data_IF_971516313498
#
_entry.id   IF_971516313498
#
_cell.length_a   1.000
_cell.length_b   1.000
_cell.length_c   1.000
_cell.angle_alpha   90.00
_cell.angle_beta   90.00
_cell.angle_gamma   90.00
#
_symmetry.space_group_name_H-M   'P 1'
#
loop_
_entity.id
_entity.type
_entity.pdbx_description
1 polymer ?
#
# COMPACT_ATOMS: atom_id res chain seq x y z
N UNK A 1 -7.73 11.69 1.92
CA UNK A 1 -8.92 10.82 1.25
C UNK A 1 -9.08 11.04 -0.06
N UNK A 2 -9.24 12.52 -0.71
CA UNK A 2 -10.00 13.00 -1.93
C UNK A 2 -9.08 12.33 -2.91
N UNK A 3 -7.53 12.35 -2.80
CA UNK A 3 -6.91 11.97 -3.83
C UNK A 3 -7.01 10.54 -3.75
N UNK A 4 -6.50 9.85 -2.81
CA UNK A 4 -6.89 8.06 -3.06
C UNK A 4 -8.01 7.82 -3.88
N UNK A 5 -8.77 8.75 -3.59
CA UNK A 5 -10.31 8.45 -4.23
C UNK A 5 -10.23 8.57 -6.05
N UNK A 6 -9.70 9.72 -6.17
CA UNK A 6 -9.14 9.96 -7.64
C UNK A 6 -8.47 9.10 -8.06
N UNK A 7 -7.31 8.56 -7.87
CA UNK A 7 -6.55 7.56 -8.00
C UNK A 7 -7.03 6.17 -8.26
N UNK A 8 -7.95 6.03 -7.18
CA UNK A 8 -8.93 4.42 -7.34
C UNK A 8 -9.95 4.83 -8.56
N UNK A 9 -9.97 6.09 -9.04
CA UNK A 9 -11.06 5.54 -9.83
C UNK A 9 -10.93 5.77 -11.50
N UNK A 10 -9.69 6.33 -11.11
CA UNK A 10 -8.90 6.76 -12.46
C UNK A 10 -8.09 5.00 -12.92
N UNK A 11 -7.39 4.23 -11.83
CA UNK A 11 -7.39 2.77 -11.99
C UNK A 11 -8.30 1.88 -12.04
N UNK A 12 -9.50 2.52 -12.01
CA UNK A 12 -10.30 1.56 -12.09
C UNK A 12 -11.07 1.33 -14.16
N UNK A 13 -11.14 2.94 -14.37
CA UNK A 13 -11.03 3.18 -15.73
C UNK A 13 -9.94 2.71 -17.02
N UNK A 14 -9.12 2.53 -16.37
CA UNK A 14 -7.79 1.72 -16.68
C UNK A 14 -7.68 0.65 -17.10
N UNK A 15 -8.70 -0.05 -16.33
CA UNK A 15 -8.62 -1.57 -16.33
C UNK A 15 -9.94 -1.73 -17.15
N UNK A 16 -10.99 -0.98 -17.57
CA UNK A 16 -12.08 -1.12 -18.46
C UNK A 16 -12.09 -0.35 -19.68
N UNK A 17 -11.31 -0.58 -20.23
CA UNK A 17 -11.24 0.41 -21.72
C UNK A 17 -13.05 0.99 -22.22
N UNK A 18 -13.64 0.25 -22.46
CA UNK A 18 -14.90 0.18 -22.84
C UNK A 18 -15.42 1.53 -22.20
N UNK A 19 -15.62 1.74 -20.46
CA UNK A 19 -16.12 2.35 -19.83
C UNK A 19 -15.90 3.73 -20.31
N UNK A 20 -14.04 3.48 -20.11
CA UNK A 20 -13.78 4.57 -20.46
C UNK A 20 -13.66 5.40 -21.65
N UNK A 21 -13.65 4.57 -22.62
CA UNK A 21 -14.12 5.34 -24.49
C UNK A 21 -15.57 5.68 -23.93
N UNK A 22 -16.87 5.08 -23.21
CA UNK A 22 -17.69 5.53 -23.41
C UNK A 22 -17.75 6.52 -22.61
N UNK A 23 -17.25 6.65 -21.69
CA UNK A 23 -17.54 8.88 -20.28
C UNK A 23 -16.52 9.57 -21.57
N UNK A 24 -15.32 9.19 -21.59
CA UNK A 24 -14.40 10.41 -22.43
C UNK A 24 -15.07 10.59 -23.95
N UNK A 25 -16.04 9.33 -24.50
CA UNK A 25 -16.46 10.39 -26.21
C UNK A 25 -17.46 11.17 -25.87
N UNK A 26 -17.95 10.85 -24.63
CA UNK A 26 -19.23 11.21 -23.97
C UNK A 26 -18.85 12.99 -23.50
N UNK A 27 -17.95 13.22 -23.07
CA UNK A 27 -17.37 14.39 -22.23
C UNK A 27 -16.05 14.40 -22.03
N UNK A 28 -15.29 14.92 -22.60
CA UNK A 28 -13.79 14.87 -22.53
C UNK A 28 -13.42 15.99 -21.15
N UNK A 29 -14.17 16.17 -20.36
CA UNK A 29 -13.65 17.54 -18.95
C UNK A 29 -12.66 17.08 -18.28
N UNK A 30 -12.54 15.16 -18.07
CA UNK A 30 -11.48 15.00 -17.31
C UNK A 30 -12.71 14.42 -15.95
N UNK A 31 -13.55 14.70 -15.73
CA UNK A 31 -14.60 14.89 -14.59
C UNK A 31 -15.43 13.90 -14.29
N UNK A 32 -15.14 13.02 -14.98
CA UNK A 32 -16.05 11.76 -15.15
C UNK A 32 -15.41 11.04 -14.14
N UNK A 33 -16.46 10.18 -12.91
CA UNK A 33 -16.09 9.19 -11.95
C UNK A 33 -17.08 7.93 -12.65
N UNK A 34 -16.30 6.90 -12.20
CA UNK A 34 -16.07 5.26 -12.65
C UNK A 34 -17.69 5.22 -10.95
N UNK A 35 -18.18 5.63 -11.25
CA UNK A 35 -18.91 5.70 -9.32
C UNK A 35 -19.77 3.99 -9.46
N UNK A 36 -20.29 3.54 -10.77
CA UNK A 36 -20.81 2.55 -11.11
C UNK A 36 -19.70 1.08 -10.94
N UNK A 37 -18.52 1.29 -10.56
CA UNK A 37 -18.28 -0.13 -11.23
C UNK A 37 -17.76 -0.22 -9.55
N UNK A 38 -18.42 -1.60 -9.78
CA UNK A 38 -18.53 -2.87 -8.22
C UNK A 38 -16.41 -2.82 -7.23
N UNK A 39 -16.09 -2.67 -7.96
CA UNK A 39 -14.87 -2.98 -7.65
C UNK A 39 -13.99 -1.39 -6.64
N UNK A 40 -14.92 -0.08 -7.24
CA UNK A 40 -14.02 1.14 -7.19
C UNK A 40 -14.13 1.36 -5.39
N UNK A 41 -15.03 1.04 -4.79
CA UNK A 41 -14.68 1.22 -2.92
C UNK A 41 -14.29 0.05 -2.46
N UNK A 42 -14.42 -0.74 -3.04
CA UNK A 42 -13.86 -1.88 -2.20
C UNK A 42 -12.35 -1.56 -2.42
N UNK A 43 -12.01 -1.41 -4.14
CA UNK A 43 -10.24 -1.19 -4.36
C UNK A 43 -9.94 -0.22 -2.64
N UNK A 44 -10.23 1.34 -3.00
CA UNK A 44 -10.29 2.54 -2.12
C UNK A 44 -10.36 2.09 -0.93
N UNK A 45 -11.07 1.50 -0.26
CA UNK A 45 -11.18 1.37 1.53
C UNK A 45 -10.07 0.57 1.44
N UNK A 46 -9.67 -1.13 0.36
CA UNK A 46 -8.28 -2.03 0.89
C UNK A 46 -6.84 -0.78 0.60
N UNK A 47 -7.13 -0.05 -0.34
CA UNK A 47 -5.70 1.25 0.28
C UNK A 47 -5.92 1.72 1.04
N UNK A 48 -6.65 2.55 1.55
CA UNK A 48 -6.20 3.57 2.52
C UNK A 48 -6.32 3.05 4.13
N UNK A 49 -7.50 1.72 4.35
CA UNK A 49 -6.99 0.89 5.57
C UNK A 49 -5.39 0.32 5.26
N UNK A 50 -4.72 -0.40 4.36
CA UNK A 50 -3.47 -0.31 3.83
C UNK A 50 -2.59 0.38 4.59
N UNK A 51 -2.81 1.44 3.86
CA UNK A 51 -2.17 2.41 4.44
C UNK A 51 -1.71 3.13 6.02
N UNK A 52 -2.90 2.82 7.00
CA UNK A 52 -2.97 2.85 8.16
C UNK A 52 -2.14 2.09 8.52
N UNK A 53 -2.51 0.83 8.41
CA UNK A 53 -1.64 -0.24 8.63
C UNK A 53 -0.06 -0.04 8.50
N UNK A 54 0.53 0.13 7.38
CA UNK A 54 1.73 0.84 7.26
C UNK A 54 2.00 1.69 8.20
N UNK A 55 1.66 2.81 8.53
CA UNK A 55 1.59 3.89 9.43
C UNK A 55 1.91 3.17 10.97
N UNK A 56 0.91 2.49 11.27
CA UNK A 56 1.18 1.96 12.43
C UNK A 56 2.07 0.68 12.86
N UNK A 57 2.32 0.23 11.93
CA UNK A 57 4.00 -0.18 11.98
C UNK A 57 4.71 0.81 12.11
N UNK A 58 5.23 2.08 11.39
CA UNK A 58 6.06 3.22 11.52
C UNK A 58 6.07 3.40 12.88
N UNK A 59 4.98 3.29 13.32
CA UNK A 59 4.71 4.35 14.85
C UNK A 59 5.78 3.08 16.49
N UNK A 60 5.28 2.10 15.62
CA UNK A 60 5.70 1.00 16.76
C UNK A 60 7.30 0.61 16.41
N UNK A 61 7.82 1.15 14.94
CA UNK A 61 9.36 1.85 15.08
C UNK A 61 9.83 2.43 15.75
N UNK A 62 9.20 4.05 15.67
CA UNK A 62 9.45 4.68 16.67
C UNK A 62 9.82 4.42 17.80
N UNK A 63 8.91 3.53 18.29
CA UNK A 63 9.49 2.98 19.98
C UNK A 63 10.48 1.99 20.05
N UNK A 64 11.43 1.96 18.70
CA UNK A 64 12.04 1.29 19.05
C UNK A 64 13.85 2.04 18.45
N UNK A 65 13.31 3.14 17.78
CA UNK A 65 13.95 3.95 17.54
C UNK A 65 14.49 5.12 18.61
N UNK A 66 13.26 5.09 19.59
CA UNK A 66 13.75 5.98 21.09
C UNK A 66 14.39 5.67 21.73
N UNK A 67 15.67 5.92 22.32
CA UNK A 67 16.51 5.88 23.12
C UNK A 67 16.43 6.35 24.36
N UNK A 68 15.94 7.58 23.86
CA UNK A 68 16.35 8.92 25.89
C UNK A 68 14.72 8.66 26.36
N UNK A 69 13.60 8.13 25.90
CA UNK A 69 12.80 8.27 26.96
C UNK A 69 11.98 6.56 26.64
N UNK A 70 12.33 6.39 27.69
CA UNK A 70 11.86 4.51 27.95
C UNK A 70 10.03 4.48 27.92
N UNK A 71 9.84 5.74 28.73
CA UNK A 71 7.80 5.17 28.66
C UNK A 71 7.23 5.49 27.37
N UNK A 72 8.07 6.14 26.57
CA UNK A 72 7.64 6.58 24.97
C UNK A 72 8.05 5.73 24.42
N UNK A 73 8.96 5.16 24.27
CA UNK A 73 9.46 3.69 23.76
C UNK A 73 8.84 3.10 23.45
N UNK A 74 8.42 2.48 25.04
CA UNK A 74 6.96 1.58 25.47
C UNK A 74 5.82 1.52 24.55
N UNK A 75 5.36 2.61 25.05
CA UNK A 75 4.06 3.09 24.71
C UNK A 75 3.82 3.48 22.55
N UNK A 76 4.84 3.86 22.38
CA UNK A 76 4.62 3.64 20.66
C UNK A 76 4.96 2.48 20.68
N UNK A 77 5.68 1.09 20.81
CA UNK A 77 5.79 0.40 20.32
C UNK A 77 4.39 -0.50 20.26
N UNK A 78 3.62 -0.85 22.35
CA UNK A 78 2.37 -0.77 21.97
C UNK A 78 1.03 -0.11 21.76
N UNK A 79 1.36 0.79 21.37
CA UNK A 79 0.15 1.36 20.50
C UNK A 79 0.50 1.00 18.92
N UNK A 80 1.51 1.55 18.39
CA UNK A 80 1.60 0.76 16.69
C UNK A 80 1.17 -0.88 16.61
N UNK A 81 1.86 -1.11 17.81
CA UNK A 81 1.34 -2.82 16.94
C UNK A 81 -0.27 -3.25 17.60
N UNK A 82 -0.85 -2.40 18.53
CA UNK A 82 -2.44 -2.59 18.47
C UNK A 82 -2.86 -1.89 17.30
N UNK A 83 -2.65 -0.35 16.86
CA UNK A 83 -3.15 -0.43 15.64
C UNK A 83 -2.67 -1.19 14.34
N UNK A 84 -1.69 -1.70 14.44
CA UNK A 84 -1.50 -2.33 13.20
C UNK A 84 -2.31 -3.95 12.69
N UNK A 85 -2.74 -4.39 14.65
CA UNK A 85 -3.11 -5.67 14.14
C UNK A 85 -4.77 -5.02 13.85
N UNK A 86 -5.24 -4.45 14.41
CA UNK A 86 -6.60 -3.70 13.73
C UNK A 86 -6.78 -3.18 12.22
N UNK A 87 -5.56 -2.20 11.62
CA UNK A 87 -5.89 -2.20 10.62
C UNK A 87 -5.77 -3.41 9.84
N UNK A 88 -4.76 -4.31 10.36
CA UNK A 88 -4.52 -5.37 9.60
C UNK A 88 -5.70 -6.88 9.36
N UNK A 89 -6.01 -6.51 10.46
CA UNK A 89 -7.82 -7.51 10.60
C UNK A 89 -9.01 -7.16 9.86
N UNK A 90 -8.85 -5.51 10.03
CA UNK A 90 -9.65 -5.14 8.63
C UNK A 90 -9.39 -5.13 7.28
N UNK A 91 -7.77 -5.02 7.11
CA UNK A 91 -7.68 -5.05 5.86
C UNK A 91 -8.18 -6.45 5.56
N UNK A 92 -8.29 -7.76 5.35
CA UNK A 92 -8.89 -9.21 5.22
C UNK A 92 -9.92 -8.89 4.97
N UNK A 93 -10.61 -8.41 5.90
CA UNK A 93 -12.11 -7.84 5.14
C UNK A 93 -12.41 -7.46 4.30
N UNK A 94 -11.45 -5.80 4.27
CA UNK A 94 -11.97 -5.29 2.41
C UNK A 94 -10.88 -6.13 1.56
N UNK A 95 -10.00 -6.93 1.97
CA UNK A 95 -9.29 -7.83 1.28
C UNK A 95 -10.59 -9.15 0.09
N UNK A 96 -11.09 -9.30 1.80
CA UNK A 96 -12.18 -10.39 0.43
C UNK A 96 -13.44 -9.73 0.23
N UNK A 97 -13.96 -8.39 0.77
CA UNK A 97 -14.96 -7.41 -0.17
C UNK A 97 -14.24 -7.00 -1.35
N UNK A 98 -13.08 -6.94 -1.57
CA UNK A 98 -12.83 -6.68 -2.75
C UNK A 98 -12.79 -7.97 -3.62
N UNK A 99 -11.94 -8.92 -3.28
CA UNK A 99 -12.15 -9.84 -4.24
C UNK A 99 -13.30 -10.86 -5.04
N UNK A 100 -14.77 -10.46 -3.88
CA UNK A 100 -15.76 -11.26 -4.26
C UNK A 100 -16.12 -9.99 -5.12
N UNK A 101 -15.39 -8.51 -5.29
CA UNK A 101 -16.44 -7.45 -6.25
C UNK A 101 -15.68 -7.94 -7.50
N UNK A 102 -14.59 -8.59 -7.95
CA UNK A 102 -14.55 -8.90 -8.88
C UNK A 102 -15.11 -9.66 -10.09
N UNK A 103 -15.18 -9.50 -11.48
CA UNK A 103 -15.77 -10.33 -12.40
C UNK A 103 -15.20 -11.83 -11.97
N UNK A 104 -16.31 -12.60 -12.15
CA UNK A 104 -15.83 -13.95 -11.61
C UNK A 104 -14.94 -15.02 -12.90
N UNK A 105 -14.60 -14.21 -13.77
CA UNK A 105 -13.42 -14.94 -14.39
C UNK A 105 -12.08 -14.38 -13.73
N UNK A 106 -12.31 -13.34 -13.34
CA UNK A 106 -10.84 -12.56 -12.79
C UNK A 106 -11.11 -12.97 -11.04
N UNK A 107 -11.75 -13.01 -10.45
CA UNK A 107 -11.58 -13.79 -9.07
C UNK A 107 -10.65 -15.34 -9.39
N UNK A 108 -11.21 -16.06 -10.35
CA UNK A 108 -11.08 -17.61 -10.40
C UNK A 108 -9.73 -17.37 -10.36
N UNK A 109 -8.76 -16.39 -11.24
CA UNK A 109 -7.52 -16.33 -10.69
C UNK A 109 -6.73 -16.63 -9.77
N UNK A 110 -7.25 -16.40 -8.50
CA UNK A 110 -6.72 -16.42 -7.35
C UNK A 110 -7.33 -18.12 -6.65
N UNK A 111 -7.80 -18.19 -7.27
CA UNK A 111 -8.79 -19.10 -6.64
C UNK A 111 -8.56 -20.70 -7.47
N UNK A 112 -7.58 -21.22 -7.76
CA UNK A 112 -6.83 -21.85 -8.59
C UNK A 112 -6.72 -21.97 -9.82
N UNK A 113 -7.04 -20.81 -11.01
CA UNK A 113 -7.31 -20.94 -11.77
C UNK A 113 -6.00 -20.68 -12.38
N UNK A 114 -4.88 -20.09 -11.68
CA UNK A 114 -3.68 -19.24 -12.01
C UNK A 114 -2.87 -19.97 -10.87
N UNK A 115 -2.15 -20.76 -10.79
CA UNK A 115 -1.18 -21.54 -9.59
C UNK A 115 -0.25 -20.27 -9.12
N UNK A 116 -0.11 -19.23 -10.12
CA UNK A 116 1.11 -18.38 -9.91
C UNK A 116 0.17 -17.40 -8.28
N UNK A 117 -0.39 -16.91 -8.67
CA UNK A 117 -1.90 -15.52 -8.68
C UNK A 117 -2.69 -16.53 -6.97
N UNK A 118 -2.33 -17.40 -7.58
CA UNK A 118 -3.02 -18.37 -5.93
C UNK A 118 -2.07 -18.68 -5.13
N UNK A 119 -0.58 -18.97 -5.23
CA UNK A 119 0.28 -19.39 -4.24
C UNK A 119 0.75 -17.91 -3.72
N UNK A 120 1.06 -16.86 -4.96
CA UNK A 120 1.20 -15.48 -4.21
C UNK A 120 0.31 -14.69 -3.18
N UNK A 121 -0.76 -15.07 -3.59
CA UNK A 121 -1.95 -14.74 -2.49
C UNK A 121 -2.29 -15.40 -1.23
N UNK A 122 -1.98 -16.89 -0.91
CA UNK A 122 -1.85 -17.57 0.02
C UNK A 122 0.03 -17.15 0.81
N UNK A 123 0.66 -17.35 0.15
CA UNK A 123 1.97 -16.78 0.73
C UNK A 123 1.83 -15.02 1.24
N UNK A 124 0.99 -14.11 0.66
CA UNK A 124 1.20 -12.63 1.15
C UNK A 124 0.25 -12.42 2.63
N UNK A 125 -0.79 -13.60 2.63
CA UNK A 125 -1.80 -14.06 3.72
C UNK A 125 -0.66 -14.55 5.15
N UNK A 126 0.32 -15.54 5.35
CA UNK A 126 1.29 -15.87 5.60
C UNK A 126 1.89 -15.16 6.03
N UNK A 127 2.51 -14.37 5.46
CA UNK A 127 3.55 -13.30 5.62
C UNK A 127 2.66 -12.66 6.44
N UNK A 128 1.41 -11.75 6.25
CA UNK A 128 0.82 -10.73 7.02
C UNK A 128 -0.06 -11.15 8.31
N UNK A 129 0.29 -12.36 8.49
CA UNK A 129 -0.42 -13.09 9.81
C UNK A 129 0.99 -13.25 10.53
N UNK A 130 2.31 -13.47 9.69
CA UNK A 130 3.16 -13.80 10.30
C UNK A 130 3.87 -12.30 10.69
N UNK A 131 3.43 -11.49 10.06
CA UNK A 131 4.07 -10.01 10.84
C UNK A 131 3.07 -9.01 12.04
N UNK A 132 1.56 -9.82 11.95
CA UNK A 132 0.81 -9.42 13.25
C UNK A 132 1.59 -10.00 14.23
N UNK A 133 2.10 -11.47 14.31
CA UNK A 133 2.70 -12.37 15.35
C UNK A 133 3.75 -12.11 15.53
N UNK A 134 4.31 -12.03 15.27
CA UNK A 134 5.69 -10.83 15.63
C UNK A 134 5.46 -9.84 15.93
N UNK A 135 5.24 -9.16 15.53
CA UNK A 135 5.06 -7.86 16.14
C UNK A 135 3.82 -7.32 17.34
N UNK A 136 2.95 -8.65 17.54
CA UNK A 136 1.95 -8.90 18.77
C UNK A 136 3.18 -9.32 19.61
N UNK A 137 4.07 -10.18 19.57
CA UNK A 137 4.85 -10.45 20.47
C UNK A 137 6.26 -9.37 20.98
N UNK A 138 6.58 -8.76 19.90
CA UNK A 138 7.60 -7.93 20.23
C UNK A 138 6.79 -6.65 21.72
N UNK A 139 5.82 -6.51 21.23
CA UNK A 139 5.25 -5.62 22.46
C UNK A 139 5.13 -5.80 23.69
N UNK A 140 5.41 -7.16 24.03
CA UNK A 140 5.87 -7.25 25.46
C UNK A 140 6.94 -8.03 26.15
N UNK A 141 8.41 -7.65 25.13
CA UNK A 141 9.14 -8.68 25.33
C UNK A 141 10.63 -7.38 25.43
N UNK A 142 11.44 -7.45 26.33
CA UNK A 142 12.52 -6.59 26.40
C UNK A 142 13.52 -6.80 25.53
N UNK A 143 13.39 -7.17 24.37
CA UNK A 143 14.69 -7.01 23.22
C UNK A 143 13.45 -7.34 21.91
N UNK A 144 12.65 -5.99 21.85
CA UNK A 144 11.69 -6.37 20.80
C UNK A 144 12.45 -5.86 19.20
N UNK A 145 13.30 -5.51 19.02
CA UNK A 145 14.14 -5.90 18.12
C UNK A 145 13.98 -6.37 17.08
N UNK A 146 14.64 -7.65 17.23
CA UNK A 146 14.65 -8.39 16.08
C UNK A 146 13.83 -9.06 15.78
N UNK A 147 12.17 -9.03 16.01
CA UNK A 147 11.12 -9.19 16.30
C UNK A 147 10.15 -7.98 15.29
N UNK A 148 10.42 -6.84 15.58
CA UNK A 148 9.90 -5.89 14.95
C UNK A 148 10.16 -5.87 13.51
N UNK A 149 11.86 -6.16 13.21
CA UNK A 149 12.43 -6.01 12.12
C UNK A 149 11.95 -7.05 11.41
N UNK A 150 11.81 -8.23 11.69
CA UNK A 150 10.85 -9.35 10.90
C UNK A 150 9.73 -9.15 10.51
N UNK A 151 9.41 -8.64 11.21
CA UNK A 151 7.48 -8.30 11.06
C UNK A 151 7.47 -7.08 10.17
N UNK A 152 8.57 -6.10 9.82
CA UNK A 152 8.67 -5.44 9.06
C UNK A 152 8.99 -5.74 7.30
N UNK A 153 9.86 -6.52 7.90
CA UNK A 153 10.43 -7.44 6.60
C UNK A 153 9.59 -8.37 5.80
N UNK A 154 8.17 -9.02 6.64
CA UNK A 154 7.38 -9.77 6.48
C UNK A 154 6.00 -8.91 5.64
N UNK A 155 6.01 -7.53 6.39
CA UNK A 155 5.03 -6.72 5.59
C UNK A 155 5.39 -6.14 4.35
N UNK A 156 6.66 -6.06 4.06
CA UNK A 156 7.46 -5.64 2.60
C UNK A 156 7.18 -6.59 1.72
N UNK A 157 7.64 -7.67 2.34
CA UNK A 157 7.63 -8.87 1.50
C UNK A 157 5.82 -8.89 1.04
N UNK A 158 4.97 -8.94 2.05
CA UNK A 158 3.48 -8.80 1.12
C UNK A 158 3.31 -8.13 0.49
N UNK A 159 3.37 -6.76 0.82
CA UNK A 159 3.16 -5.55 0.17
C UNK A 159 3.78 -6.00 -1.62
N UNK A 160 5.12 -6.68 -1.75
CA UNK A 160 5.24 -6.64 -2.74
C UNK A 160 4.80 -7.55 -3.41
N UNK A 161 4.18 -8.84 -3.34
CA UNK A 161 3.35 -10.13 -3.58
C UNK A 161 1.88 -9.53 -3.93
N UNK A 162 1.43 -8.39 -3.56
CA UNK A 162 -0.09 -8.01 -3.52
C UNK A 162 0.15 -6.86 -4.59
N UNK A 163 1.77 -6.19 -4.65
CA UNK A 163 1.84 -5.59 -6.41
C UNK A 163 1.89 -6.24 -7.49
N UNK A 164 2.21 -7.45 -7.23
CA UNK A 164 2.26 -8.82 -8.46
C UNK A 164 1.05 -9.30 -9.00
N UNK A 165 0.55 -9.36 -7.50
CA UNK A 165 -0.88 -9.86 -7.73
C UNK A 165 -2.16 -8.80 -8.42
N UNK A 166 -1.62 -7.40 -7.81
CA UNK A 166 -1.92 -6.08 -9.08
C UNK A 166 -1.76 -6.11 -10.22
N UNK A 167 -0.60 -6.68 -10.54
CA UNK A 167 0.14 -6.29 -11.90
C UNK A 167 -0.88 -7.95 -12.60
N UNK A 168 -0.46 -9.17 -12.48
CA UNK A 168 -1.83 -10.24 -12.97
C UNK A 168 -2.91 -9.66 -13.19
N UNK A 169 -3.98 -8.84 -12.41
CA UNK A 169 -4.96 -8.48 -12.63
C UNK A 169 -5.25 -7.83 -13.40
N UNK A 170 -4.52 -6.61 -13.29
CA UNK A 170 -4.48 -5.80 -14.68
C UNK A 170 -4.20 -6.30 -15.83
N UNK A 171 -3.26 -7.12 -16.01
CA UNK A 171 -3.12 -7.81 -17.38
C UNK A 171 -4.05 -8.73 -18.12
N UNK A 172 -4.69 -9.71 -17.25
CA UNK A 172 -5.80 -10.28 -16.87
C UNK A 172 -7.06 -9.49 -17.71
N UNK A 173 -7.13 -8.36 -17.34
CA UNK A 173 -8.56 -7.62 -17.44
C UNK A 173 -7.76 -6.95 -18.95
N UNK A 174 -6.70 -6.54 -18.92
CA UNK A 174 -6.71 -5.93 -20.05
C UNK A 174 -6.28 -7.06 -21.99
N UNK A 175 -5.99 -8.37 -21.49
CA UNK A 175 -5.54 -9.50 -22.28
C UNK A 175 -6.59 -9.15 -23.95
N UNK A 176 -8.25 -9.26 -23.60
CA UNK A 176 -8.49 -9.04 -24.39
C UNK A 176 -8.73 -8.15 -25.40
N UNK A 177 -8.44 -6.90 -25.25
CA UNK A 177 -8.01 -5.39 -25.66
C UNK A 177 -7.00 -4.89 -26.18
N UNK A 178 -5.74 -5.44 -25.59
CA UNK A 178 -4.27 -4.99 -25.16
C UNK A 178 -3.39 -5.40 -24.58
N UNK A 179 -2.16 -6.09 -25.86
CA UNK A 179 -1.07 -7.12 -25.54
C UNK A 179 -0.05 -5.83 -25.06
N UNK A 180 0.51 -5.99 -23.73
CA UNK A 180 1.03 -4.69 -23.00
C UNK A 180 2.30 -5.29 -22.94
N UNK A 181 3.02 -6.80 -23.57
CA UNK A 181 4.39 -6.98 -24.35
C UNK A 181 4.67 -6.01 -25.16
N UNK A 182 3.58 -5.91 -26.24
CA UNK A 182 3.62 -5.12 -27.94
C UNK A 182 3.44 -4.14 -28.02
N UNK A 183 3.21 -3.36 -26.76
CA UNK A 183 3.16 -2.01 -26.64
C UNK A 183 4.22 -0.75 -26.97
N UNK A 184 4.10 0.02 -27.91
CA UNK A 184 5.44 0.41 -28.19
C UNK A 184 5.58 1.53 -27.32
N UNK A 185 7.45 1.61 -26.47
CA UNK A 185 6.98 2.91 -26.07
C UNK A 185 7.56 4.01 -26.09
N UNK A 186 6.71 4.72 -26.26
CA UNK A 186 6.81 6.46 -26.45
C UNK A 186 7.55 6.91 -25.59
N UNK A 187 8.80 7.54 -25.62
CA UNK A 187 9.33 8.51 -24.43
C UNK A 187 8.74 9.67 -23.84
N UNK A 188 7.49 9.69 -22.99
CA UNK A 188 6.87 10.75 -22.59
C UNK A 188 7.34 11.42 -21.58
N UNK A 189 8.71 12.41 -22.17
CA UNK A 189 9.63 13.42 -21.39
C UNK A 189 8.87 14.20 -20.45
N UNK A 190 7.37 14.79 -21.48
CA UNK A 190 6.56 15.96 -20.48
C UNK A 190 6.12 15.52 -18.90
N UNK A 191 5.92 14.25 -19.36
CA UNK A 191 5.49 13.49 -17.76
C UNK A 191 6.66 13.04 -16.96
N UNK A 192 7.72 12.47 -17.37
CA UNK A 192 8.84 11.99 -16.80
C UNK A 192 9.91 13.35 -15.84
N UNK A 193 9.90 14.64 -16.98
CA UNK A 193 10.61 15.23 -15.99
C UNK A 193 9.79 16.17 -14.82
N UNK A 194 8.77 16.69 -14.53
CA UNK A 194 8.32 17.00 -13.74
C UNK A 194 8.21 15.79 -12.45
N UNK A 195 7.84 14.69 -12.42
CA UNK A 195 7.93 13.51 -11.79
C UNK A 195 9.19 13.46 -11.04
N UNK A 196 10.21 13.39 -11.76
CA UNK A 196 11.83 13.18 -11.20
C UNK A 196 12.00 14.43 -10.37
N UNK A 197 11.65 15.99 -11.02
CA UNK A 197 11.68 17.06 -10.08
C UNK A 197 11.18 16.64 -8.62
N UNK A 198 10.05 16.36 -8.83
CA UNK A 198 9.32 16.50 -7.64
C UNK A 198 9.44 15.76 -6.31
N UNK A 199 10.14 13.97 -7.11
CA UNK A 199 10.85 12.89 -6.64
C UNK A 199 12.11 13.55 -5.73
N UNK A 200 12.64 14.34 -6.71
CA UNK A 200 13.89 14.70 -5.82
C UNK A 200 13.46 16.31 -4.83
N UNK A 201 12.75 16.59 -4.99
CA UNK A 201 12.31 17.27 -3.81
C UNK A 201 11.80 17.14 -2.97
N UNK A 202 10.46 15.79 -2.94
CA UNK A 202 10.40 14.88 -1.97
C UNK A 202 11.51 14.13 -1.09
N UNK A 203 12.37 13.46 -1.93
CA UNK A 203 13.48 12.75 -1.11
C UNK A 203 14.50 13.60 -0.37
N UNK A 204 14.55 15.22 -0.77
CA UNK A 204 15.00 16.23 -0.30
C UNK A 204 14.53 16.20 0.90
N UNK A 205 13.17 16.81 1.01
CA UNK A 205 12.46 17.29 1.77
C UNK A 205 12.53 15.84 3.42
N UNK A 206 12.49 14.35 3.05
CA UNK A 206 12.23 13.45 3.80
C UNK A 206 13.32 13.47 4.16
N UNK A 207 14.50 14.02 3.66
CA UNK A 207 15.96 13.32 3.98
C UNK A 207 16.09 14.57 5.39
N UNK A 208 15.84 15.85 4.73
CA UNK A 208 16.00 17.22 6.06
C UNK A 208 14.80 17.03 7.48
N UNK A 209 14.52 16.43 6.96
CA UNK A 209 13.02 16.00 8.41
C UNK A 209 13.87 15.34 9.02
N UNK A 210 14.47 13.76 8.47
CA UNK A 210 14.41 12.40 9.30
C UNK A 210 16.44 12.84 9.47
N UNK A 211 17.06 13.70 9.10
CA UNK A 211 18.45 14.40 9.66
C UNK A 211 17.60 15.34 10.80
N UNK A 212 16.88 15.96 10.80
CA UNK A 212 16.50 16.81 11.87
C UNK A 212 15.69 16.01 13.40
N UNK A 213 15.46 15.29 12.87
CA UNK A 213 14.74 14.11 13.89
C UNK A 213 15.44 13.42 14.37
N UNK A 214 16.65 12.90 13.78
CA UNK A 214 17.68 11.73 14.53
C UNK A 214 18.81 12.68 15.00
N UNK A 215 19.17 13.54 14.06
CA UNK A 215 20.10 14.49 14.55
C UNK A 215 19.97 16.12 14.76
N UNK A 216 19.50 16.32 16.20
CA UNK A 216 18.99 17.46 16.49
C UNK A 216 20.29 18.49 16.79
N UNK A 217 20.06 19.58 16.44
CA UNK A 217 21.49 20.53 16.52
C UNK A 217 21.59 21.32 18.15
N UNK A 218 22.65 21.48 18.39
CA UNK A 218 22.84 21.98 19.69
C UNK A 218 21.91 22.64 20.01
N UNK A 219 21.61 23.82 19.21
CA UNK A 219 20.28 25.05 20.13
C UNK A 219 19.01 24.12 20.81
N UNK A 220 18.75 23.26 20.56
CA UNK A 220 17.17 22.52 20.70
C UNK A 220 17.45 22.20 21.83
N UNK A 221 19.24 21.86 22.31
CA UNK A 221 19.37 21.17 23.72
C UNK A 221 19.31 22.03 24.48
N UNK A 222 19.66 23.25 24.61
CA UNK A 222 19.59 24.38 25.45
C UNK A 222 18.36 25.08 25.75
N UNK A 223 17.24 24.63 25.59
CA UNK A 223 15.68 25.16 25.72
C UNK A 223 15.15 24.22 26.29
N UNK A 224 15.35 23.11 26.31
CA UNK A 224 15.01 22.00 28.07
C UNK A 224 15.58 22.05 28.95
#
# INVERSE_FOLDING_TARGET
>A
AGVAFIYSNEMTLMVTPGRWATAYFADSSGLNLNLGEPMLFPRYLHFINGAMAVAAMFVAMLGLFEKREKWFAKEALQYGARLFMTFTFIQYLLGVLWLISLPQKMMALFMGRSILASILLLLSIVLSVGAILMLSKAANTERPTRRVISSMISLLFTIVFMAKLRDILRDAYLSPNFNLETAPSSFQASTIIPFLILLVGGLLTVFWMANKFFFPSSESQSAK
#
